data_IF_048050044724
#
_entry.id   IF_048050044724
#
_cell.length_a   1.000
_cell.length_b   1.000
_cell.length_c   1.000
_cell.angle_alpha   90.00
_cell.angle_beta   90.00
_cell.angle_gamma   90.00
#
_symmetry.space_group_name_H-M   'P 1'
#
loop_
_entity.id
_entity.type
_entity.pdbx_description
1 polymer ?
#
# COMPACT_ATOMS: atom_id res chain seq x y z
N UNK A 1 7.88 -26.46 -36.96
CA UNK A 1 7.71 -25.03 -36.91
C UNK A 1 7.53 -24.64 -35.61
N UNK A 2 7.90 -23.31 -34.93
CA UNK A 2 7.94 -22.59 -33.54
C UNK A 2 7.36 -23.40 -32.35
N UNK A 3 8.51 -23.32 -31.74
CA UNK A 3 8.41 -23.61 -29.85
C UNK A 3 7.61 -22.38 -29.35
N UNK A 4 6.36 -23.04 -28.45
CA UNK A 4 6.01 -21.90 -27.24
C UNK A 4 6.53 -22.36 -26.61
N UNK A 5 7.68 -22.02 -25.46
CA UNK A 5 8.16 -21.89 -24.42
C UNK A 5 7.16 -20.68 -23.52
N UNK A 6 7.37 -20.97 -22.28
CA UNK A 6 7.09 -20.38 -21.47
C UNK A 6 6.67 -19.02 -21.07
N UNK A 7 5.11 -18.76 -20.98
CA UNK A 7 4.43 -17.61 -20.29
C UNK A 7 3.61 -18.01 -18.97
N UNK A 8 3.55 -19.12 -18.35
CA UNK A 8 2.85 -19.95 -17.27
C UNK A 8 4.35 -19.71 -16.10
N UNK A 9 5.36 -19.14 -16.07
CA UNK A 9 6.18 -19.09 -15.04
C UNK A 9 6.71 -17.92 -14.52
N UNK A 10 6.27 -16.59 -15.16
CA UNK A 10 6.43 -15.46 -15.02
C UNK A 10 5.26 -14.71 -14.31
N UNK A 11 4.26 -15.47 -13.63
CA UNK A 11 3.46 -14.73 -12.60
C UNK A 11 3.88 -15.37 -11.05
N UNK A 12 4.36 -16.12 -11.12
CA UNK A 12 4.27 -17.05 -9.52
C UNK A 12 5.92 -16.62 -9.11
N UNK A 13 6.87 -15.40 -9.21
CA UNK A 13 7.63 -15.24 -8.73
C UNK A 13 7.83 -13.89 -7.77
N UNK A 14 6.72 -13.05 -7.68
CA UNK A 14 6.16 -11.76 -7.17
C UNK A 14 5.98 -11.96 -5.31
N UNK A 15 5.19 -12.93 -5.58
CA UNK A 15 4.85 -13.45 -3.91
C UNK A 15 5.79 -13.46 -2.76
N UNK A 16 6.90 -13.83 -3.20
CA UNK A 16 7.37 -14.98 -2.03
C UNK A 16 9.07 -14.15 -1.35
N UNK A 17 8.69 -12.97 -1.33
CA UNK A 17 10.03 -12.20 -0.87
C UNK A 17 9.42 -11.12 0.58
N UNK A 18 8.38 -10.99 0.83
CA UNK A 18 8.33 -10.19 2.32
C UNK A 18 7.86 -11.33 3.53
N UNK A 19 8.90 -12.25 3.58
CA UNK A 19 8.50 -13.19 4.99
C UNK A 19 10.08 -12.51 6.23
N UNK A 20 9.45 -12.28 7.14
CA UNK A 20 10.87 -12.40 8.29
C UNK A 20 11.66 -11.26 8.04
N UNK A 21 11.47 -10.06 9.40
CA UNK A 21 11.77 -9.57 10.33
C UNK A 21 11.54 -10.27 11.41
N UNK A 22 13.25 -11.04 12.18
CA UNK A 22 12.74 -11.74 13.39
C UNK A 22 12.59 -11.18 14.62
N UNK A 23 11.67 -12.47 15.24
CA UNK A 23 11.23 -12.14 16.62
C UNK A 23 12.59 -11.81 16.96
N UNK A 24 13.23 -11.24 18.26
CA UNK A 24 14.44 -10.78 18.76
C UNK A 24 14.10 -11.29 20.15
N UNK A 25 14.05 -12.48 20.74
CA UNK A 25 14.65 -13.12 21.93
C UNK A 25 14.91 -12.21 23.31
N UNK A 26 14.16 -12.29 23.91
CA UNK A 26 14.50 -11.61 25.23
C UNK A 26 15.76 -12.36 26.38
N UNK A 27 17.00 -11.77 26.17
CA UNK A 27 17.85 -11.54 27.36
C UNK A 27 17.85 -11.10 28.01
N UNK A 28 17.96 -12.08 29.10
CA UNK A 28 17.51 -10.44 30.83
C UNK A 28 18.99 -10.38 31.02
N UNK A 29 19.34 -9.05 30.92
CA UNK A 29 20.51 -8.79 31.15
C UNK A 29 19.76 -7.84 32.61
N UNK A 30 21.03 -8.20 33.91
CA UNK A 30 20.90 -7.07 35.18
C UNK A 30 21.09 -5.84 35.02
N UNK A 31 20.02 -5.42 36.07
CA UNK A 31 20.37 -4.16 35.81
C UNK A 31 21.24 -3.03 36.51
N UNK A 32 22.84 -2.77 36.13
CA UNK A 32 23.65 -1.80 36.54
C UNK A 32 23.16 -0.73 36.84
N UNK A 33 22.67 0.42 37.48
CA UNK A 33 22.66 1.67 37.57
C UNK A 33 23.71 2.61 37.06
N UNK A 34 23.13 3.15 35.80
CA UNK A 34 23.82 4.43 35.68
C UNK A 34 22.55 5.08 34.75
N UNK A 35 21.99 6.43 35.47
CA UNK A 35 20.73 6.72 34.42
C UNK A 35 21.80 7.56 33.46
N UNK A 36 22.34 7.49 32.27
CA UNK A 36 22.71 8.15 30.97
C UNK A 36 21.16 9.01 30.08
N UNK A 37 21.24 9.88 30.54
CA UNK A 37 20.30 11.13 29.77
C UNK A 37 20.64 9.91 28.17
N UNK A 38 18.48 9.48 27.88
CA UNK A 38 18.66 9.12 26.77
C UNK A 38 19.63 10.15 25.65
N UNK A 39 20.57 10.43 25.45
CA UNK A 39 20.64 11.70 23.80
C UNK A 39 20.08 10.90 22.39
N UNK A 40 19.30 11.84 22.17
CA UNK A 40 18.82 11.73 20.67
C UNK A 40 19.71 12.68 19.70
N UNK A 41 20.39 11.89 18.79
CA UNK A 41 20.74 13.16 17.57
C UNK A 41 20.15 13.87 17.09
N UNK A 42 20.46 15.17 16.63
CA UNK A 42 19.67 15.89 15.54
C UNK A 42 19.73 15.21 14.37
N UNK A 43 20.77 14.41 14.25
CA UNK A 43 20.44 13.88 12.44
C UNK A 43 19.95 12.57 12.92
N UNK A 44 19.81 11.79 13.96
CA UNK A 44 18.68 10.40 13.78
C UNK A 44 17.17 10.76 13.57
N UNK A 45 16.93 11.89 13.91
CA UNK A 45 15.55 12.49 14.24
C UNK A 45 15.73 13.26 12.48
N UNK A 46 16.68 13.80 11.35
CA UNK A 46 16.61 13.89 10.75
C UNK A 46 16.49 12.93 9.71
N UNK A 47 17.20 11.69 9.43
CA UNK A 47 16.75 10.50 9.41
C UNK A 47 15.65 9.56 9.33
N UNK A 48 14.80 9.97 10.57
CA UNK A 48 13.89 9.39 11.10
C UNK A 48 12.72 10.34 10.12
N UNK A 49 12.67 11.51 10.62
CA UNK A 49 11.37 12.37 9.14
C UNK A 49 12.08 11.94 7.90
N UNK A 50 12.99 11.98 7.20
CA UNK A 50 13.68 11.44 6.16
C UNK A 50 12.98 10.53 5.29
N UNK A 51 13.25 8.76 6.56
CA UNK A 51 12.38 7.90 6.20
C UNK A 51 10.78 7.58 6.18
N UNK A 52 10.28 8.72 7.19
CA UNK A 52 8.96 8.87 6.79
C UNK A 52 8.20 9.42 5.62
N UNK A 53 8.86 10.09 4.89
CA UNK A 53 8.60 11.07 4.01
C UNK A 53 8.69 10.00 2.76
N UNK A 54 9.44 9.27 2.74
CA UNK A 54 10.09 7.93 1.56
C UNK A 54 8.61 7.08 1.83
N UNK A 55 8.36 6.74 3.22
CA UNK A 55 7.62 5.33 3.21
C UNK A 55 6.03 6.34 2.69
N UNK A 56 5.82 7.33 3.26
CA UNK A 56 4.67 8.53 2.47
C UNK A 56 4.68 8.19 1.36
N UNK A 57 5.52 8.65 0.71
CA UNK A 57 5.41 9.02 -1.42
C UNK A 57 5.17 7.05 -1.27
N UNK A 58 6.09 6.04 -0.94
CA UNK A 58 6.01 4.76 -1.14
C UNK A 58 4.22 4.41 -1.02
N UNK A 59 3.79 4.57 0.07
CA UNK A 59 2.31 4.46 0.15
C UNK A 59 1.67 5.21 -0.82
N UNK A 60 2.01 5.93 -1.65
CA UNK A 60 0.92 6.79 -2.38
C UNK A 60 0.84 6.36 -3.68
N UNK A 61 2.27 6.01 -4.26
CA UNK A 61 2.65 5.26 -4.79
C UNK A 61 1.83 3.82 -5.38
N UNK A 62 2.07 2.81 -4.11
CA UNK A 62 1.43 1.70 -3.88
C UNK A 62 -0.39 2.04 -4.14
N UNK A 63 -0.78 3.19 -3.22
CA UNK A 63 -1.96 3.24 -3.82
C UNK A 63 -2.49 3.56 -5.49
N UNK A 64 -1.67 4.32 -5.69
CA UNK A 64 -1.66 4.73 -7.11
C UNK A 64 -1.79 3.43 -8.13
N UNK A 65 -1.03 2.48 -7.95
CA UNK A 65 -0.66 1.94 -8.90
C UNK A 65 -2.15 0.69 -8.81
N UNK A 66 -2.42 0.09 -7.01
CA UNK A 66 -3.12 -0.68 -7.06
C UNK A 66 -5.07 -0.17 -7.75
N UNK A 67 -5.03 1.34 -7.70
CA UNK A 67 -6.09 2.31 -8.15
C UNK A 67 -6.01 1.57 -9.74
N UNK A 68 -4.63 1.90 -10.43
CA UNK A 68 -4.67 1.45 -12.02
C UNK A 68 -5.09 0.04 -12.48
N UNK A 69 -4.44 -0.88 -11.49
CA UNK A 69 -4.28 -2.24 -11.82
C UNK A 69 -6.26 -2.41 -11.45
N UNK A 70 -7.11 -1.77 -10.70
CA UNK A 70 -8.51 -2.09 -10.16
C UNK A 70 -9.22 -1.33 -11.84
N UNK A 71 -8.60 -0.03 -11.90
CA UNK A 71 -9.23 0.39 -12.87
C UNK A 71 -8.96 -0.64 -14.57
N UNK A 72 -7.57 -1.22 -14.54
CA UNK A 72 -7.47 -1.87 -16.07
C UNK A 72 -8.75 -2.97 -15.72
N UNK A 73 -8.50 -3.76 -14.92
CA UNK A 73 -9.17 -5.28 -14.26
C UNK A 73 -10.72 -4.97 -14.67
N UNK A 74 -11.35 -3.69 -14.08
CA UNK A 74 -12.88 -3.32 -14.87
C UNK A 74 -12.81 -3.26 -16.19
N UNK A 75 -11.92 -2.28 -16.62
CA UNK A 75 -12.27 -1.86 -18.11
C UNK A 75 -12.32 -3.55 -18.99
N UNK A 76 -11.43 -4.22 -18.94
CA UNK A 76 -10.95 -5.38 -19.88
C UNK A 76 -12.81 -6.30 -19.95
N UNK A 77 -13.45 -6.26 -18.55
CA UNK A 77 -15.10 -6.83 -18.47
C UNK A 77 -15.70 -5.86 -19.33
N UNK A 78 -15.97 -4.55 -19.22
CA UNK A 78 -16.42 -3.72 -19.67
C UNK A 78 -16.09 -3.22 -21.03
N UNK A 79 -15.27 -3.74 -21.92
CA UNK A 79 -15.16 -3.70 -23.41
C UNK A 79 -15.65 -5.42 -23.74
N UNK A 80 -15.61 -6.32 -22.73
CA UNK A 80 -16.39 -7.77 -23.33
C UNK A 80 -17.95 -7.25 -23.14
N UNK A 81 -18.34 -6.50 -22.29
CA UNK A 81 -19.73 -6.52 -22.44
C UNK A 81 -20.58 -5.42 -23.27
N UNK A 82 -19.86 -4.11 -23.89
CA UNK A 82 -20.21 -3.44 -24.72
C UNK A 82 -19.78 -4.33 -26.23
N UNK A 83 -18.99 -5.21 -26.57
CA UNK A 83 -19.01 -5.67 -27.58
C UNK A 83 -20.18 -6.95 -27.45
N UNK A 84 -20.36 -7.58 -26.49
CA UNK A 84 -21.69 -8.59 -26.71
C UNK A 84 -23.22 -7.60 -26.94
N UNK A 85 -23.31 -6.42 -26.69
CA UNK A 85 -23.91 -5.67 -26.85
C UNK A 85 -24.21 -5.30 -28.51
N UNK A 86 -22.86 -5.08 -28.69
CA UNK A 86 -22.58 -4.62 -30.24
C UNK A 86 -23.51 -5.69 -31.17
N UNK A 87 -22.64 -6.79 -30.65
CA UNK A 87 -23.28 -8.40 -31.36
C UNK A 87 -24.37 -8.37 -31.74
N UNK A 88 -25.13 -8.92 -30.77
CA UNK A 88 -26.39 -8.70 -30.11
C UNK A 88 -27.39 -7.87 -31.24
N UNK A 89 -27.00 -6.76 -31.05
CA UNK A 89 -27.70 -5.71 -31.73
C UNK A 89 -27.79 -5.61 -33.13
N UNK A 90 -26.21 -6.41 -33.60
CA UNK A 90 -26.33 -6.60 -35.23
C UNK A 90 -27.10 -8.00 -35.88
N UNK A 91 -26.95 -8.99 -34.65
CA UNK A 91 -28.06 -9.80 -34.85
C UNK A 91 -29.31 -10.16 -34.60
N UNK A 92 -29.84 -9.33 -34.15
CA UNK A 92 -31.17 -8.59 -34.01
C UNK A 92 -31.47 -8.11 -35.18
N UNK A 93 -30.78 -7.14 -35.94
CA UNK A 93 -31.28 -6.79 -37.04
C UNK A 93 -31.35 -7.53 -37.95
N UNK A 94 -30.36 -8.22 -38.06
CA UNK A 94 -30.20 -9.26 -39.27
C UNK A 94 -31.73 -10.35 -39.27
N UNK A 95 -31.64 -10.72 -37.93
CA UNK A 95 -32.93 -11.48 -38.11
C UNK A 95 -34.28 -10.52 -38.37
N UNK A 96 -34.20 -9.47 -38.14
CA UNK A 96 -35.84 -8.28 -38.24
C UNK A 96 -35.37 -8.49 -40.14
N UNK A 97 -34.19 -8.68 -40.79
CA UNK A 97 -34.41 -8.52 -42.14
C UNK A 97 -34.37 -9.94 -42.56
N UNK A 98 -34.38 -11.04 -42.15
CA UNK A 98 -34.57 -12.37 -42.81
C UNK A 98 -33.16 -12.46 -43.38
N UNK A 99 -31.93 -12.08 -43.23
CA UNK A 99 -30.36 -12.50 -43.46
C UNK A 99 -29.79 -13.43 -42.32
N UNK A 100 -29.97 -14.92 -42.67
CA UNK A 100 -29.88 -15.94 -42.09
C UNK A 100 -28.02 -16.26 -41.93
N UNK A 101 -27.43 -15.54 -42.85
CA UNK A 101 -26.48 -15.74 -43.37
C UNK A 101 -25.30 -14.86 -42.58
N UNK A 102 -26.00 -13.96 -42.64
CA UNK A 102 -25.43 -12.88 -41.17
C UNK A 102 -25.84 -12.56 -39.86
N UNK A 103 -27.07 -13.71 -39.73
CA UNK A 103 -27.47 -13.75 -37.96
C UNK A 103 -26.46 -14.70 -38.08
N UNK A 104 -26.46 -15.92 -38.43
CA UNK A 104 -25.00 -16.61 -37.58
C UNK A 104 -23.82 -16.18 -37.45
N UNK A 105 -23.57 -15.55 -38.38
CA UNK A 105 -21.96 -14.66 -38.09
C UNK A 105 -22.24 -14.10 -37.10
N UNK A 106 -23.19 -13.19 -36.67
CA UNK A 106 -23.13 -12.25 -35.79
C UNK A 106 -23.47 -13.30 -34.34
N UNK A 107 -24.43 -14.25 -34.11
CA UNK A 107 -24.39 -14.77 -33.54
C UNK A 107 -23.57 -16.03 -32.54
N UNK A 108 -22.44 -15.93 -33.53
CA UNK A 108 -21.30 -16.87 -33.40
C UNK A 108 -20.14 -15.81 -32.69
N UNK A 109 -19.84 -14.69 -33.02
CA UNK A 109 -19.53 -13.51 -32.42
C UNK A 109 -20.11 -12.90 -30.88
N UNK A 110 -21.07 -13.17 -30.47
CA UNK A 110 -22.04 -12.66 -29.70
C UNK A 110 -21.91 -13.67 -28.64
N UNK A 111 -22.30 -14.84 -28.86
CA UNK A 111 -22.13 -16.37 -28.11
C UNK A 111 -20.60 -16.65 -27.57
N UNK A 112 -19.43 -16.23 -28.91
CA UNK A 112 -17.67 -16.49 -27.84
C UNK A 112 -17.30 -14.94 -26.67
N UNK A 113 -17.67 -14.13 -27.26
CA UNK A 113 -17.71 -13.03 -26.35
C UNK A 113 -18.75 -13.12 -25.05
N UNK A 114 -19.69 -13.94 -25.37
CA UNK A 114 -20.76 -13.83 -23.83
C UNK A 114 -20.32 -14.78 -23.26
N UNK A 115 -19.27 -16.61 -23.64
CA UNK A 115 -18.74 -16.95 -23.26
C UNK A 115 -17.47 -16.36 -22.05
N UNK A 116 -16.72 -15.63 -23.21
CA UNK A 116 -14.99 -15.26 -22.64
C UNK A 116 -16.35 -14.69 -21.84
N UNK A 117 -16.80 -13.57 -21.71
CA UNK A 117 -17.29 -12.70 -20.14
C UNK A 117 -17.85 -13.59 -19.33
N UNK A 118 -18.58 -14.56 -19.14
CA UNK A 118 -19.04 -15.45 -18.55
C UNK A 118 -18.21 -16.23 -17.63
N UNK A 119 -16.85 -16.33 -18.21
CA UNK A 119 -15.70 -17.25 -17.68
C UNK A 119 -15.04 -16.34 -17.43
N UNK A 120 -14.86 -15.31 -17.41
CA UNK A 120 -13.93 -14.30 -16.71
C UNK A 120 -14.18 -13.66 -15.55
N UNK A 121 -15.96 -12.74 -15.40
CA UNK A 121 -16.21 -12.40 -14.82
C UNK A 121 -16.14 -12.97 -13.20
N UNK A 122 -16.44 -14.43 -12.63
CA UNK A 122 -16.09 -14.34 -11.40
C UNK A 122 -14.38 -14.38 -10.96
N UNK A 123 -13.50 -14.45 -11.84
CA UNK A 123 -12.14 -14.09 -11.94
C UNK A 123 -12.03 -12.68 -11.34
N UNK A 124 -12.40 -12.36 -12.06
CA UNK A 124 -12.27 -10.38 -12.08
C UNK A 124 -13.09 -9.72 -11.16
N UNK A 125 -14.16 -10.65 -10.48
CA UNK A 125 -14.91 -9.92 -9.24
C UNK A 125 -14.10 -10.27 -8.25
N UNK A 126 -13.27 -11.65 -8.06
CA UNK A 126 -12.62 -11.93 -6.86
C UNK A 126 -11.78 -11.07 -6.93
N UNK A 127 -10.57 -10.87 -8.12
CA UNK A 127 -9.51 -9.95 -8.11
C UNK A 127 -9.50 -8.65 -7.76
N UNK A 128 -10.93 -8.02 -8.06
CA UNK A 128 -11.21 -6.58 -7.66
C UNK A 128 -11.58 -6.02 -5.92
N UNK A 129 -11.95 -7.52 -5.48
CA UNK A 129 -12.20 -7.38 -4.20
C UNK A 129 -11.15 -7.55 -3.54
N UNK A 130 -10.19 -8.62 -3.60
CA UNK A 130 -8.67 -8.99 -3.32
C UNK A 130 -8.32 -7.68 -3.54
N UNK A 131 -8.23 -6.33 -4.76
CA UNK A 131 -7.19 -4.99 -4.51
C UNK A 131 -8.07 -4.09 -3.81
N UNK A 132 -9.87 -4.24 -3.73
CA UNK A 132 -10.40 -3.37 -2.16
C UNK A 132 -9.68 -3.65 -0.92
N UNK A 133 -9.45 -5.12 -0.51
CA UNK A 133 -9.04 -5.08 0.58
C UNK A 133 -8.01 -4.67 1.07
N UNK A 134 -6.47 -4.66 -0.10
CA UNK A 134 -5.74 -4.35 -0.23
C UNK A 134 -5.47 -2.88 -0.26
N UNK A 135 -6.17 -2.26 -0.34
CA UNK A 135 -6.31 -0.75 -0.34
C UNK A 135 -6.97 -0.50 1.29
N UNK A 136 -7.66 -1.16 1.53
CA UNK A 136 -8.05 -0.69 2.83
C UNK A 136 -7.11 -0.66 3.73
N UNK A 137 -6.38 -2.01 3.66
CA UNK A 137 -5.41 -2.46 4.78
C UNK A 137 -4.37 -1.38 4.81
N UNK A 138 -3.55 -1.07 3.19
CA UNK A 138 -2.97 0.16 3.30
C UNK A 138 -3.41 1.46 3.56
N UNK A 139 -4.72 1.95 3.39
CA UNK A 139 -5.20 2.71 4.29
C UNK A 139 -5.16 2.75 5.71
N UNK A 140 -5.41 1.95 6.23
CA UNK A 140 -5.48 1.67 7.28
C UNK A 140 -3.59 1.66 8.01
N UNK A 141 -2.70 0.97 7.44
CA UNK A 141 -1.20 0.76 7.66
C UNK A 141 -1.02 2.77 7.71
N UNK A 142 -1.47 3.49 6.60
CA UNK A 142 -1.12 5.01 6.73
C UNK A 142 -1.87 5.63 7.75
N UNK A 143 -2.69 5.35 8.20
CA UNK A 143 -3.93 5.98 9.35
C UNK A 143 -3.02 5.83 10.84
N UNK A 144 -2.17 4.65 11.05
CA UNK A 144 -1.40 4.07 11.73
C UNK A 144 -0.14 5.18 11.74
N UNK A 145 0.32 5.42 10.47
CA UNK A 145 2.08 5.65 10.69
C UNK A 145 1.91 7.32 11.19
N UNK A 146 0.78 8.12 11.45
CA UNK A 146 0.79 9.23 12.73
C UNK A 146 0.82 9.25 13.69
N UNK A 147 0.37 7.89 14.20
CA UNK A 147 0.35 7.95 15.52
C UNK A 147 1.65 7.55 16.16
N UNK A 148 2.86 6.88 15.00
CA UNK A 148 4.02 6.63 15.66
C UNK A 148 4.68 8.29 15.37
N UNK A 149 4.00 8.92 14.55
CA UNK A 149 5.10 10.34 14.57
C UNK A 149 4.30 11.02 16.09
N UNK A 150 3.31 11.44 15.83
CA UNK A 150 2.84 11.97 17.29
C UNK A 150 3.08 11.55 18.71
N UNK A 151 3.05 10.41 18.71
CA UNK A 151 3.79 9.46 19.59
C UNK A 151 5.26 10.09 20.28
N UNK A 152 6.33 9.76 18.80
CA UNK A 152 7.42 10.51 18.76
C UNK A 152 7.83 11.88 19.14
N UNK A 153 6.90 12.71 18.65
CA UNK A 153 7.38 13.99 18.79
C UNK A 153 6.46 14.11 20.21
N UNK A 154 5.40 13.58 20.70
CA UNK A 154 5.45 14.08 21.80
C UNK A 154 6.16 12.85 22.61
N UNK A 155 7.01 12.42 22.76
CA UNK A 155 8.25 12.26 23.54
C UNK A 155 9.03 13.30 23.35
N UNK A 156 9.60 13.87 22.18
CA UNK A 156 10.45 14.69 21.75
C UNK A 156 10.54 15.89 22.64
N UNK A 157 9.02 16.30 22.72
CA UNK A 157 8.53 17.60 23.09
C UNK A 157 8.69 17.05 24.63
N UNK A 158 8.25 16.48 25.56
CA UNK A 158 8.17 16.21 26.58
C UNK A 158 9.84 16.29 27.41
N UNK A 159 10.84 15.82 26.19
CA UNK A 159 11.61 15.42 26.69
C UNK A 159 12.61 16.81 26.50
N UNK A 160 12.35 17.48 25.30
CA UNK A 160 12.66 18.80 25.51
C UNK A 160 12.93 19.71 27.12
N UNK A 161 11.18 19.79 27.26
CA UNK A 161 11.01 20.23 28.81
C UNK A 161 11.74 19.74 29.81
N UNK A 162 11.83 18.63 29.89
CA UNK A 162 12.85 17.85 30.93
C UNK A 162 13.93 18.48 30.88
N UNK A 163 15.17 18.68 29.67
CA UNK A 163 16.08 19.29 29.45
C UNK A 163 15.81 20.51 29.92
N UNK A 164 15.47 21.34 29.44
CA UNK A 164 15.12 23.35 29.60
C UNK A 164 15.17 23.41 31.23
N UNK A 165 14.10 22.19 31.66
CA UNK A 165 13.85 22.59 33.26
C UNK A 165 15.34 21.93 33.97
N UNK A 166 16.21 20.97 33.75
CA UNK A 166 17.40 20.80 33.98
C UNK A 166 18.61 21.96 33.97
N UNK A 167 18.29 22.71 32.71
CA UNK A 167 19.03 23.56 32.51
C UNK A 167 18.89 25.12 33.25
N UNK A 168 17.79 24.94 33.48
CA UNK A 168 17.24 26.10 34.49
C UNK A 168 17.65 26.10 35.77
N UNK A 169 17.76 24.44 36.64
CA UNK A 169 18.25 24.54 37.46
C UNK A 169 20.01 24.35 37.93
N UNK A 170 20.56 24.25 37.06
CA UNK A 170 21.96 24.04 36.49
C UNK A 170 22.43 25.83 36.94
N UNK A 171 21.23 26.72 35.91
CA UNK A 171 21.76 28.22 35.83
C UNK A 171 21.65 28.68 37.21
N UNK A 172 20.38 28.05 37.98
CA UNK A 172 20.38 28.79 39.47
C UNK A 172 21.61 28.34 40.19
N UNK A 173 22.02 26.69 40.83
CA UNK A 173 23.16 26.58 41.16
C UNK A 173 24.43 27.24 40.71
N UNK A 174 24.04 27.14 39.38
CA UNK A 174 25.81 28.02 39.15
C UNK A 174 25.64 29.75 39.87
N UNK A 175 24.12 30.51 39.82
CA UNK A 175 24.28 31.61 40.79
C UNK A 175 24.52 31.61 42.25
N UNK A 176 24.13 30.59 42.62
CA UNK A 176 23.74 30.08 43.89
C UNK A 176 25.88 30.44 44.63
N UNK A 177 26.60 29.55 42.91
CA UNK A 177 27.76 29.49 43.66
C UNK A 177 28.67 30.70 43.04
N UNK A 178 27.92 31.51 42.47
CA UNK A 178 28.94 32.54 42.24
C UNK A 178 28.44 33.71 43.43
N UNK A 179 27.50 33.65 43.81
CA UNK A 179 26.97 34.15 44.85
C UNK A 179 27.79 34.47 45.89
N UNK A 180 27.65 33.18 46.82
CA UNK A 180 28.27 32.76 48.04
C UNK A 180 30.07 32.74 48.00
N UNK A 181 30.60 33.34 46.38
CA UNK A 181 31.92 33.33 46.27
C UNK A 181 32.53 34.90 46.79
N UNK A 182 31.27 35.69 47.25
CA UNK A 182 31.57 37.19 47.88
C UNK A 182 31.53 37.00 49.27
#
# INVERSE_FOLDING_TARGET
MRKTKSLLASCLIGVMMLGSVSAYAAETVQTTQSTAVPSFSLDEVKTLVQKNSANRDAYDLQESIMRLTRKNTLEQMSELDTNSEYWLAKMKAAEAAGDMKNYNIYYSYYSSITDAYNTNAPTVEKAVDQINDSLDDLKRQMNDLPTDLDMTSTVLYTKLLELNDSRDLMSQNLNMLLQNRK
#
